data_IF_588771970005
#
_entry.id   IF_588771970005
#
_cell.length_a   1.000
_cell.length_b   1.000
_cell.length_c   1.000
_cell.angle_alpha   90.00
_cell.angle_beta   90.00
_cell.angle_gamma   90.00
#
_symmetry.space_group_name_H-M   'P 1'
#
loop_
_entity.id
_entity.type
_entity.pdbx_description
1 polymer ?
#
# COMPACT_ATOMS: atom_id res chain seq x y z
N UNK A 1 26.36 -9.57 -60.70
CA UNK A 1 25.23 -9.40 -60.17
C UNK A 1 25.04 -9.87 -58.65
N UNK A 2 25.89 -9.74 -57.28
CA UNK A 2 26.21 -10.23 -56.04
C UNK A 2 24.84 -9.53 -55.22
N UNK A 3 24.24 -10.56 -54.94
CA UNK A 3 22.90 -10.06 -54.02
C UNK A 3 23.98 -9.46 -52.71
N UNK A 4 23.72 -8.43 -52.38
CA UNK A 4 23.89 -7.85 -50.89
C UNK A 4 23.22 -8.61 -49.42
N UNK A 5 24.97 -8.83 -48.67
CA UNK A 5 24.74 -9.66 -47.62
C UNK A 5 23.09 -9.09 -46.75
N UNK A 6 22.62 -10.23 -46.21
CA UNK A 6 21.31 -9.99 -45.31
C UNK A 6 22.25 -9.02 -44.13
N UNK A 7 21.50 -8.30 -43.35
CA UNK A 7 22.23 -7.62 -41.69
C UNK A 7 21.64 -8.55 -40.80
N UNK A 8 23.34 -8.99 -40.31
CA UNK A 8 23.60 -9.66 -39.20
C UNK A 8 22.70 -9.31 -38.50
N UNK A 9 21.49 -10.31 -38.17
CA UNK A 9 20.81 -9.84 -36.43
C UNK A 9 21.26 -9.73 -35.43
N UNK A 10 21.44 -8.67 -34.51
CA UNK A 10 22.41 -8.78 -33.74
C UNK A 10 21.71 -9.47 -32.42
N UNK A 11 22.42 -10.04 -31.44
CA UNK A 11 22.15 -10.64 -30.72
C UNK A 11 21.55 -10.19 -29.58
N UNK A 12 20.44 -10.04 -29.25
CA UNK A 12 20.08 -9.10 -28.15
C UNK A 12 20.34 -10.76 -26.70
N UNK A 13 21.70 -9.82 -26.25
CA UNK A 13 21.73 -10.44 -25.21
C UNK A 13 20.93 -10.57 -24.05
N UNK A 14 20.51 -11.37 -23.14
CA UNK A 14 19.94 -11.63 -22.43
C UNK A 14 20.19 -11.10 -21.29
N UNK A 15 19.64 -9.72 -20.86
CA UNK A 15 19.45 -8.92 -19.66
C UNK A 15 19.89 -9.97 -18.29
N UNK A 16 20.95 -10.01 -17.61
CA UNK A 16 21.11 -10.40 -16.70
C UNK A 16 20.38 -10.23 -15.72
N UNK A 17 18.48 -10.03 -15.22
CA UNK A 17 17.81 -9.75 -14.03
C UNK A 17 18.59 -10.27 -12.28
N UNK A 18 19.08 -9.31 -12.20
CA UNK A 18 19.66 -9.93 -10.50
C UNK A 18 18.91 -10.37 -9.81
N UNK A 19 18.51 -12.00 -9.56
CA UNK A 19 17.85 -12.50 -8.75
C UNK A 19 17.41 -11.78 -7.34
N UNK A 20 18.39 -11.77 -6.68
CA UNK A 20 18.89 -10.54 -5.45
C UNK A 20 18.22 -9.72 -5.49
N UNK A 21 18.04 -8.26 -6.75
CA UNK A 21 17.47 -7.47 -6.59
C UNK A 21 15.37 -7.30 -6.71
N UNK A 22 15.67 -8.46 -7.56
CA UNK A 22 14.11 -8.88 -7.69
C UNK A 22 13.30 -9.06 -6.24
N UNK A 23 14.12 -10.21 -5.46
CA UNK A 23 13.82 -10.45 -4.12
C UNK A 23 13.67 -9.17 -3.16
N UNK A 24 14.37 -8.49 -3.08
CA UNK A 24 14.62 -7.39 -2.23
C UNK A 24 13.48 -6.94 -2.68
N UNK A 25 12.94 -5.60 -4.25
CA UNK A 25 11.78 -5.25 -4.06
C UNK A 25 10.40 -6.03 -4.09
N UNK A 26 10.54 -7.73 -4.19
CA UNK A 26 9.38 -8.38 -3.97
C UNK A 26 8.97 -8.13 -2.17
N UNK A 27 10.05 -8.25 -1.40
CA UNK A 27 9.76 -8.42 -0.24
C UNK A 27 9.41 -7.18 0.42
N UNK A 28 10.04 -5.82 -0.44
CA UNK A 28 9.55 -4.78 -0.03
C UNK A 28 7.83 -4.80 0.14
N UNK A 29 7.40 -5.06 -1.53
CA UNK A 29 6.22 -4.79 -2.18
C UNK A 29 5.09 -5.58 -1.19
N UNK A 30 5.81 -6.68 -0.50
CA UNK A 30 4.80 -7.66 0.43
C UNK A 30 4.81 -7.08 1.93
N UNK A 31 5.40 -6.18 2.29
CA UNK A 31 5.46 -5.23 3.15
C UNK A 31 4.04 -4.62 3.31
N UNK A 32 3.48 -3.99 2.23
CA UNK A 32 2.40 -3.65 1.89
C UNK A 32 1.18 -4.45 2.67
N UNK A 33 1.15 -5.30 1.98
CA UNK A 33 0.36 -6.33 3.10
C UNK A 33 0.27 -6.98 4.54
N UNK A 34 2.07 -7.02 4.75
CA UNK A 34 1.93 -7.05 6.13
C UNK A 34 1.78 -5.40 6.84
N UNK A 35 1.85 -4.48 6.65
CA UNK A 35 1.30 -3.65 7.15
C UNK A 35 -0.22 -3.27 7.55
N UNK A 36 -0.63 -4.02 6.39
CA UNK A 36 -2.17 -3.79 6.81
C UNK A 36 -2.94 -4.82 7.14
N UNK A 37 -2.20 -6.25 7.32
CA UNK A 37 -2.59 -7.08 8.84
C UNK A 37 -1.61 -6.54 10.15
N UNK A 38 -0.90 -5.78 9.91
CA UNK A 38 -0.39 -4.93 11.22
C UNK A 38 -1.56 -4.40 11.93
N UNK A 39 -2.25 -3.29 11.12
CA UNK A 39 -2.93 -2.36 11.42
C UNK A 39 -4.02 -3.31 12.23
N UNK A 40 -4.72 -4.06 11.46
CA UNK A 40 -6.12 -4.92 11.98
C UNK A 40 -5.48 -5.89 13.24
N UNK A 41 -4.55 -6.04 13.17
CA UNK A 41 -3.90 -6.65 14.82
C UNK A 41 -3.90 -5.62 15.74
N UNK A 42 -3.13 -4.48 15.77
CA UNK A 42 -3.60 -3.36 16.40
C UNK A 42 -4.80 -3.10 17.15
N UNK A 43 -5.61 -2.70 15.74
CA UNK A 43 -7.10 -2.33 16.40
C UNK A 43 -7.75 -3.08 16.84
N UNK A 44 -7.62 -4.83 16.48
CA UNK A 44 -8.31 -5.77 17.42
C UNK A 44 -8.25 -5.49 19.11
N UNK A 45 -6.70 -5.58 19.08
CA UNK A 45 -5.84 -5.56 20.48
C UNK A 45 -6.34 -4.06 21.46
N UNK A 46 -6.65 -2.98 20.30
CA UNK A 46 -7.15 -1.96 21.51
C UNK A 46 -8.58 -1.61 20.87
N UNK A 47 -9.38 -2.26 20.86
CA UNK A 47 -10.73 -1.86 20.60
C UNK A 47 -11.86 -1.60 22.05
N UNK A 48 -11.49 -2.38 22.94
CA UNK A 48 -11.65 -2.45 23.96
C UNK A 48 -11.18 -1.32 25.22
N UNK A 49 -10.39 -0.86 25.00
CA UNK A 49 -9.86 0.44 25.98
C UNK A 49 -10.19 1.53 25.19
N UNK A 50 -10.09 1.34 23.75
CA UNK A 50 -10.50 2.51 22.95
C UNK A 50 -12.02 2.89 23.46
N UNK A 51 -13.18 1.67 23.63
CA UNK A 51 -14.40 1.74 23.80
C UNK A 51 -14.48 2.37 25.14
N UNK A 52 -13.75 2.04 26.20
CA UNK A 52 -13.81 2.67 27.54
C UNK A 52 -13.30 4.17 27.87
N UNK A 53 -12.02 4.11 26.79
CA UNK A 53 -11.08 5.36 26.69
C UNK A 53 -12.62 6.60 25.95
N UNK A 54 -13.02 6.13 25.39
CA UNK A 54 -14.10 7.59 24.54
C UNK A 54 -15.47 7.41 24.84
N UNK A 55 -15.84 6.44 25.66
CA UNK A 55 -17.08 6.11 25.73
C UNK A 55 -18.17 5.81 24.74
N UNK A 56 -17.57 4.56 23.65
CA UNK A 56 -17.77 4.26 22.63
C UNK A 56 -19.60 3.37 22.81
N UNK A 57 -20.05 3.38 22.28
CA UNK A 57 -21.38 2.71 21.61
C UNK A 57 -21.13 1.46 20.84
N UNK A 58 -22.34 0.30 20.92
CA UNK A 58 -21.29 -0.07 19.66
C UNK A 58 -21.43 -0.04 17.85
N UNK A 59 -22.40 1.14 17.49
CA UNK A 59 -21.32 1.51 16.40
C UNK A 59 -20.23 2.71 16.47
N UNK A 60 -20.17 3.62 17.11
CA UNK A 60 -19.02 3.75 17.21
C UNK A 60 -17.58 3.03 17.29
N UNK A 61 -17.96 2.05 17.78
CA UNK A 61 -17.08 0.86 18.26
C UNK A 61 -16.49 -0.24 16.66
N UNK A 62 -18.01 -0.22 15.62
CA UNK A 62 -17.87 -0.67 14.68
C UNK A 62 -17.40 0.56 13.67
N UNK A 63 -17.32 1.82 14.04
CA UNK A 63 -16.85 2.14 13.08
C UNK A 63 -15.07 2.36 13.27
N UNK A 64 -14.69 2.66 14.53
CA UNK A 64 -13.41 2.48 15.00
C UNK A 64 -12.67 1.81 14.43
N UNK A 65 -13.44 0.68 13.80
CA UNK A 65 -12.52 -0.37 13.09
C UNK A 65 -12.84 -0.74 11.83
N UNK A 66 -14.03 -0.53 10.77
CA UNK A 66 -14.32 -0.51 10.01
C UNK A 66 -14.06 0.55 8.40
N UNK A 67 -13.69 1.42 9.32
CA UNK A 67 -13.72 2.64 8.52
C UNK A 67 -12.59 2.46 7.33
N UNK A 68 -11.39 1.97 8.04
CA UNK A 68 -10.09 1.96 7.59
C UNK A 68 -10.48 1.13 6.31
N UNK A 69 -11.08 0.38 6.23
CA UNK A 69 -11.90 -0.75 4.97
C UNK A 69 -12.06 0.24 4.21
N UNK A 70 -12.94 1.27 4.34
CA UNK A 70 -13.49 1.99 3.30
C UNK A 70 -12.39 3.01 3.11
N UNK A 71 -11.66 3.38 3.82
CA UNK A 71 -10.15 3.99 3.09
C UNK A 71 -9.53 3.46 2.02
N UNK A 72 -9.42 1.88 2.25
CA UNK A 72 -9.15 1.25 1.31
C UNK A 72 -9.41 0.83 0.11
N UNK A 73 -10.60 0.67 0.08
CA UNK A 73 -11.79 0.48 -0.80
C UNK A 73 -11.34 1.87 -1.98
N UNK A 74 -11.49 3.23 -1.46
CA UNK A 74 -11.33 4.58 -2.37
C UNK A 74 -10.01 4.54 -2.71
N UNK A 75 -8.97 3.64 -1.52
CA UNK A 75 -7.39 3.78 -1.90
C UNK A 75 -7.26 3.02 -3.25
N UNK A 76 -7.66 1.86 -3.56
CA UNK A 76 -7.86 1.01 -4.14
C UNK A 76 -8.13 1.06 -5.25
N UNK A 77 -9.37 1.68 -5.10
CA UNK A 77 -10.33 2.53 -6.81
C UNK A 77 -9.47 3.36 -7.51
N UNK A 78 -8.53 4.16 -6.56
CA UNK A 78 -7.95 5.44 -7.12
C UNK A 78 -6.36 4.77 -7.39
N UNK A 79 -5.86 3.79 -7.02
CA UNK A 79 -4.73 3.22 -7.41
C UNK A 79 -4.03 3.25 -9.03
N UNK A 80 -4.99 3.12 -9.75
CA UNK A 80 -4.46 3.21 -11.26
C UNK A 80 -4.33 4.21 -11.55
N UNK A 81 -5.38 5.61 -11.29
CA UNK A 81 -4.77 6.82 -11.50
C UNK A 81 -3.15 7.35 -10.87
N UNK A 82 -3.31 6.86 -9.53
CA UNK A 82 -1.77 7.22 -9.26
C UNK A 82 -0.70 6.72 -9.63
N UNK A 83 -0.72 5.71 -10.38
CA UNK A 83 0.30 4.71 -11.08
C UNK A 83 0.66 5.18 -12.18
N UNK A 84 -0.53 5.70 -13.08
CA UNK A 84 -0.03 5.98 -14.08
C UNK A 84 0.27 7.79 -14.23
N UNK A 85 0.00 8.58 -13.23
CA UNK A 85 0.23 9.77 -13.45
C UNK A 85 1.44 9.94 -12.37
N UNK A 86 1.98 8.54 -11.25
CA UNK A 86 3.23 9.21 -10.88
C UNK A 86 4.46 8.46 -10.75
N UNK A 87 3.51 7.24 -12.05
CA UNK A 87 4.54 6.03 -12.01
C UNK A 87 4.65 5.37 -10.30
N UNK A 88 4.65 3.68 -10.75
CA UNK A 88 4.40 2.36 -9.56
C UNK A 88 5.45 2.50 -8.46
N UNK A 89 6.76 2.92 -8.70
CA UNK A 89 7.13 3.21 -7.45
C UNK A 89 7.18 4.10 -6.54
N UNK A 90 6.68 4.97 -7.03
CA UNK A 90 6.08 6.61 -6.72
C UNK A 90 5.02 6.79 -5.82
N UNK A 91 4.27 6.06 -6.98
CA UNK A 91 3.01 5.67 -5.96
C UNK A 91 2.82 4.96 -4.32
N UNK A 92 3.61 3.53 -4.57
CA UNK A 92 3.83 3.13 -3.28
C UNK A 92 4.72 3.51 -2.25
N UNK A 93 5.64 4.71 -2.77
CA UNK A 93 6.03 5.79 -1.68
C UNK A 93 5.16 6.46 -0.98
N UNK A 94 4.32 7.08 -2.28
CA UNK A 94 3.39 7.81 -1.09
C UNK A 94 1.94 7.24 -0.19
N UNK A 95 2.12 5.84 -0.69
CA UNK A 95 0.64 4.61 0.07
C UNK A 95 1.89 4.46 1.97
N UNK A 96 3.04 4.55 1.43
CA UNK A 96 3.88 4.35 2.50
C UNK A 96 3.83 5.50 3.53
N UNK A 97 4.14 7.19 2.91
CA UNK A 97 3.83 8.08 3.45
C UNK A 97 2.86 8.60 4.34
N UNK A 98 1.63 7.78 3.43
CA UNK A 98 0.10 8.45 3.94
C UNK A 98 0.01 7.31 5.07
N UNK A 99 0.35 5.92 4.94
CA UNK A 99 0.48 4.85 5.93
C UNK A 99 0.98 5.49 7.67
N UNK A 100 2.30 6.34 7.40
CA UNK A 100 3.13 6.68 8.44
C UNK A 100 2.58 7.61 9.08
N UNK A 101 1.99 8.72 8.41
CA UNK A 101 0.86 10.13 8.41
C UNK A 101 0.01 9.47 9.77
N UNK A 102 -0.50 8.32 8.95
CA UNK A 102 -2.10 7.62 10.03
C UNK A 102 -1.28 7.02 11.49
N UNK A 103 -0.49 6.34 11.20
CA UNK A 103 0.24 5.72 12.79
C UNK A 103 0.81 7.04 13.56
N UNK A 104 1.22 8.13 13.14
CA UNK A 104 0.94 8.85 14.00
C UNK A 104 0.21 9.97 14.48
N UNK A 105 -0.59 10.12 13.45
CA UNK A 105 -1.69 10.56 13.90
C UNK A 105 -2.82 9.58 14.77
N UNK A 106 -2.26 8.58 14.69
CA UNK A 106 -3.40 7.32 15.54
C UNK A 106 -2.76 7.35 16.88
N UNK A 107 -1.63 7.72 17.23
CA UNK A 107 -0.49 7.80 18.52
C UNK A 107 -1.13 8.38 19.67
N UNK A 108 -1.75 9.49 19.67
CA UNK A 108 -2.42 10.30 20.65
C UNK A 108 -3.43 10.92 20.32
N UNK A 109 -4.77 10.26 19.62
CA UNK A 109 -5.99 10.85 19.52
C UNK A 109 -6.81 11.31 20.25
N UNK A 110 -7.36 12.57 20.39
CA UNK A 110 -7.96 13.60 21.50
C UNK A 110 -9.45 12.70 21.48
N UNK A 111 -9.92 12.52 20.59
CA UNK A 111 -11.38 11.74 20.52
C UNK A 111 -11.78 11.12 19.41
N UNK A 112 -12.88 10.19 19.43
CA UNK A 112 -12.66 9.03 18.17
C UNK A 112 -12.41 9.23 16.44
N UNK A 113 -13.02 11.12 16.46
CA UNK A 113 -12.88 11.38 15.09
C UNK A 113 -11.87 11.66 14.92
N UNK A 114 -10.71 12.39 15.49
CA UNK A 114 -9.32 12.21 14.87
C UNK A 114 -8.72 10.60 14.67
N UNK A 115 -9.11 9.97 15.51
CA UNK A 115 -8.90 8.62 15.54
C UNK A 115 -8.65 7.66 14.23
N UNK A 116 -10.21 8.16 13.49
CA UNK A 116 -10.77 7.96 12.18
C UNK A 116 -10.43 8.80 11.42
N UNK A 117 -10.31 9.80 11.47
CA UNK A 117 -9.09 10.33 10.33
C UNK A 117 -8.18 9.49 9.64
N UNK A 118 -6.88 9.31 11.19
CA UNK A 118 -6.14 9.17 10.62
C UNK A 118 -6.41 7.81 10.04
N UNK A 119 -6.86 6.77 10.79
CA UNK A 119 -7.06 5.22 10.10
C UNK A 119 -7.67 5.60 8.57
N UNK A 120 -8.28 6.61 8.61
CA UNK A 120 -8.95 6.84 6.89
C UNK A 120 -7.89 6.73 5.92
N UNK A 121 -7.22 8.00 6.50
CA UNK A 121 -6.04 7.98 5.58
C UNK A 121 -4.63 6.74 5.33
N UNK A 122 -4.88 6.27 6.80
CA UNK A 122 -3.62 4.43 6.44
C UNK A 122 -4.62 3.77 5.55
N UNK A 123 -5.71 3.49 5.69
CA UNK A 123 -6.70 2.66 4.69
C UNK A 123 -6.08 3.32 3.24
N UNK A 124 -6.61 4.42 3.10
CA UNK A 124 -6.12 4.84 1.77
C UNK A 124 -4.97 4.68 1.02
N UNK A 125 -3.63 4.76 1.90
CA UNK A 125 -2.58 4.19 1.54
C UNK A 125 -2.14 2.80 1.50
N UNK A 126 -2.67 1.92 2.17
CA UNK A 126 -2.89 0.60 2.24
C UNK A 126 -3.63 0.03 0.64
N UNK A 127 -4.75 0.73 0.39
CA UNK A 127 -5.27 0.25 -0.50
C UNK A 127 -4.77 0.88 -2.07
N UNK A 128 -3.88 1.40 -2.13
CA UNK A 128 -3.15 1.93 -2.97
C UNK A 128 -1.88 0.93 -3.18
N UNK A 129 -1.33 0.66 -1.95
CA UNK A 129 0.21 -0.22 -2.08
C UNK A 129 -0.46 -1.45 -2.14
N UNK A 130 -1.99 -2.37 -1.52
CA UNK A 130 -2.55 -3.63 -1.56
C UNK A 130 -2.64 -3.93 -3.35
N UNK A 131 -2.92 -3.22 -4.69
CA UNK A 131 -3.18 -2.85 -5.48
C UNK A 131 -1.77 -3.02 -6.48
N UNK A 132 -0.88 -2.10 -6.54
CA UNK A 132 0.16 -1.66 -6.64
C UNK A 132 1.47 -2.26 -6.43
N UNK A 133 1.58 -3.06 -5.48
CA UNK A 133 2.95 -4.18 -5.47
C UNK A 133 2.66 -5.08 -5.75
N UNK A 134 1.73 -6.22 -6.32
CA UNK A 134 1.61 -6.90 -7.35
C UNK A 134 2.32 -6.87 -8.78
N UNK A 135 1.31 -5.77 -8.86
CA UNK A 135 1.38 -5.02 -10.25
C UNK A 135 2.82 -4.42 -11.02
N UNK A 136 3.59 -3.62 -9.07
CA UNK A 136 5.13 -3.32 -10.03
C UNK A 136 5.70 -4.59 -9.69
N UNK A 137 5.80 -5.72 -8.76
CA UNK A 137 6.61 -6.75 -9.08
C UNK A 137 6.14 -7.47 -10.48
N UNK A 138 5.23 -7.53 -11.08
CA UNK A 138 5.10 -8.05 -12.34
C UNK A 138 6.02 -7.08 -13.24
N UNK A 139 6.23 -5.45 -13.34
CA UNK A 139 6.82 -5.23 -13.79
C UNK A 139 8.22 -5.16 -13.65
N UNK A 140 9.01 -5.45 -13.12
CA UNK A 140 10.23 -5.60 -12.93
C UNK A 140 10.66 -6.92 -12.41
N UNK A 141 9.98 -8.16 -12.15
CA UNK A 141 10.20 -9.66 -12.42
C UNK A 141 10.30 -10.09 -13.77
#
# INVERSE_FOLDING_TARGET
MTMPAAPEVADVQPRRRSVGYVLLLASVAALGGLLFGYDTAVIAGAIDYLEIHFRLGPGGKGWAVSNVLVGCMFGAALAGTFSDGLGRKKALLLAAGLFAVSAVGSAVPRNLTELVAARFVGGFGVGIASMLSPLYIAEVS
#
